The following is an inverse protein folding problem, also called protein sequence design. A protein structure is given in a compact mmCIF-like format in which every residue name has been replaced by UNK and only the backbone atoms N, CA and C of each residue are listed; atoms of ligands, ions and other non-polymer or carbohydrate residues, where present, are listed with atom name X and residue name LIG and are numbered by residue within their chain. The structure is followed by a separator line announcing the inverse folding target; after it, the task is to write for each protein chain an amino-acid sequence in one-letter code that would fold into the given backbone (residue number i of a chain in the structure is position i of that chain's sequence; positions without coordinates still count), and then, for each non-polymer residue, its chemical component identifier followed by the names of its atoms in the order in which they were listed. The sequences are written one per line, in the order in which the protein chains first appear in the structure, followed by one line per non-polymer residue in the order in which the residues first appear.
data_IF_642091955974
#
_entry.id   IF_642091955974
#
_cell.length_a   1.000
_cell.length_b   1.000
_cell.length_c   1.000
_cell.angle_alpha   90.00
_cell.angle_beta   90.00
_cell.angle_gamma   90.00
#
_symmetry.space_group_name_H-M   'P 1'
#
loop_
_entity.id
_entity.type
_entity.pdbx_description
1 polymer ?
#
# COMPACT_ATOMS: atom_id res chain seq x y z
N UNK A 1 -22.60 -4.81 -11.54
CA UNK A 1 -22.45 -3.92 -10.37
C UNK A 1 -21.61 -3.80 -9.73
N UNK A 2 -21.13 -2.81 -9.55
CA UNK A 2 -19.82 -2.92 -8.43
C UNK A 2 -20.33 -2.56 -7.23
N UNK A 3 -20.12 -3.65 -6.08
CA UNK A 3 -21.25 -3.41 -4.81
C UNK A 3 -20.58 -2.27 -3.76
N UNK A 4 -19.51 -1.55 -3.95
CA UNK A 4 -18.78 -1.09 -3.19
C UNK A 4 -18.32 -1.31 -2.34
N UNK A 5 -17.08 -0.60 -1.97
CA UNK A 5 -15.90 -0.75 -1.01
C UNK A 5 -16.09 -1.95 -0.06
N UNK A 6 -17.21 -1.40 0.38
CA UNK A 6 -17.59 -2.43 1.45
C UNK A 6 -17.49 -3.59 1.72
N UNK A 7 -17.88 -4.56 0.75
CA UNK A 7 -17.78 -5.43 0.96
C UNK A 7 -17.12 -6.60 0.99
N UNK A 8 -17.72 -8.05 1.79
CA UNK A 8 -16.63 -8.57 2.67
C UNK A 8 -15.48 -9.60 1.73
N UNK A 9 -16.01 -9.61 0.25
CA UNK A 9 -14.68 -10.41 -0.49
C UNK A 9 -13.96 -9.29 -0.48
N UNK A 10 -13.87 -7.85 -0.53
CA UNK A 10 -12.49 -7.19 -0.47
C UNK A 10 -11.80 -7.60 0.85
N UNK A 11 -12.41 -7.86 1.74
CA UNK A 11 -11.44 -8.01 3.11
C UNK A 11 -10.37 -8.97 2.72
N UNK A 12 -8.92 -8.60 3.08
CA UNK A 12 -7.79 -9.48 2.68
C UNK A 12 -7.26 -10.20 4.21
N UNK A 13 -6.73 -11.39 4.17
CA UNK A 13 -5.99 -11.80 5.41
C UNK A 13 -4.57 -10.67 5.91
N UNK A 14 -4.66 -9.64 6.72
CA UNK A 14 -3.13 -8.98 6.78
C UNK A 14 -2.15 -10.34 7.00
N UNK A 15 -1.11 -9.96 6.23
CA UNK A 15 0.21 -10.23 6.86
C UNK A 15 1.36 -9.54 7.33
N UNK A 16 1.91 -9.98 8.06
CA UNK A 16 3.85 -9.08 8.41
C UNK A 16 4.54 -8.84 7.56
N UNK A 17 3.81 -8.43 6.00
CA UNK A 17 4.14 -7.72 5.21
C UNK A 17 6.07 -7.29 4.81
N UNK A 18 6.04 -6.26 5.80
CA UNK A 18 7.31 -6.24 6.21
C UNK A 18 8.64 -7.14 6.55
N UNK A 19 8.19 -8.41 7.23
CA UNK A 19 9.09 -9.12 7.36
C UNK A 19 9.13 -10.43 6.28
N UNK A 20 8.55 -10.26 5.13
CA UNK A 20 8.09 -11.04 4.30
C UNK A 20 9.75 -11.52 3.33
N UNK A 21 10.23 -10.10 3.24
CA UNK A 21 11.35 -10.10 1.82
C UNK A 21 12.81 -10.77 3.35
N UNK A 22 12.94 -10.47 4.52
CA UNK A 22 13.58 -11.40 5.42
C UNK A 22 13.51 -12.77 5.11
N UNK A 23 12.20 -13.67 4.62
CA UNK A 23 12.32 -14.98 4.14
C UNK A 23 13.17 -15.59 3.03
N UNK A 24 13.29 -14.64 2.39
CA UNK A 24 13.91 -14.45 1.19
C UNK A 24 15.54 -14.40 1.04
N UNK A 25 15.74 -13.47 1.87
CA UNK A 25 17.41 -12.74 1.97
C UNK A 25 16.99 -12.15 3.31
N UNK A 26 18.45 -12.44 3.60
CA UNK A 26 19.12 -11.73 4.95
C UNK A 26 19.58 -10.38 4.64
N UNK A 27 19.73 -10.28 3.06
CA UNK A 27 20.69 -8.80 2.98
C UNK A 27 18.97 -7.72 2.12
N UNK A 28 18.79 -7.55 2.70
CA UNK A 28 17.61 -6.69 2.67
C UNK A 28 17.27 -5.91 3.36
N UNK A 29 16.55 -4.38 3.11
CA UNK A 29 15.92 -3.33 4.09
C UNK A 29 14.57 -3.52 4.17
N UNK A 30 14.31 -3.15 5.42
CA UNK A 30 12.65 -3.25 5.85
C UNK A 30 12.08 -2.55 6.31
N UNK A 31 11.02 -1.93 6.18
CA UNK A 31 10.42 -1.10 7.00
C UNK A 31 8.82 -0.96 7.13
N UNK A 32 8.47 -0.88 8.06
CA UNK A 32 6.93 -0.99 8.38
C UNK A 32 6.86 0.91 9.21
N UNK A 33 6.05 1.79 8.60
CA UNK A 33 5.93 3.08 8.80
C UNK A 33 4.40 3.34 8.39
N UNK A 34 3.44 4.10 9.48
CA UNK A 34 2.29 4.85 9.61
C UNK A 34 1.96 5.98 9.69
N UNK A 35 3.30 6.80 9.58
CA UNK A 35 3.22 8.11 9.23
C UNK A 35 4.12 8.93 8.18
N UNK A 36 3.69 10.39 7.56
CA UNK A 36 4.40 10.64 6.68
C UNK A 36 6.17 10.81 7.31
N UNK A 37 6.23 11.48 8.59
CA UNK A 37 7.86 11.37 9.38
C UNK A 37 8.32 10.17 9.08
N UNK A 38 7.80 9.21 9.15
CA UNK A 38 8.31 8.20 9.56
C UNK A 38 8.74 7.78 8.16
N UNK A 39 7.59 7.51 6.96
CA UNK A 39 7.79 7.09 5.33
C UNK A 39 8.80 8.22 4.91
N UNK A 40 9.18 9.28 5.33
CA UNK A 40 10.21 10.46 4.67
C UNK A 40 11.56 9.89 5.80
N UNK A 41 11.64 9.71 6.94
CA UNK A 41 12.60 8.93 7.21
C UNK A 41 13.48 7.41 6.74
N UNK A 42 12.49 6.80 6.31
CA UNK A 42 12.65 5.37 5.94
C UNK A 42 13.66 5.40 4.53
N UNK A 43 12.43 6.83 3.83
CA UNK A 43 13.41 7.02 2.38
C UNK A 43 14.37 7.68 2.39
N UNK A 44 15.03 8.47 3.52
CA UNK A 44 16.51 8.92 3.48
C UNK A 44 17.37 8.15 4.30
N UNK A 45 16.72 7.22 4.81
CA UNK A 45 17.46 5.82 5.32
C UNK A 45 18.20 4.85 3.75
N UNK A 46 17.01 5.11 2.52
CA UNK A 46 17.73 4.30 1.94
C UNK A 46 18.83 4.91 0.93
N UNK A 47 19.68 5.95 1.44
CA UNK A 47 20.58 6.95 0.51
C UNK A 47 21.86 5.68 1.03
N UNK A 48 21.72 4.98 2.47
CA UNK A 48 22.96 4.22 3.27
C UNK A 48 22.61 2.43 2.85
N UNK A 49 21.75 2.21 2.18
CA UNK A 49 21.11 1.14 1.20
C UNK A 49 20.55 0.70 -0.08
N UNK A 50 21.58 1.36 -0.79
CA UNK A 50 22.07 1.13 -2.36
C UNK A 50 22.12 0.00 -3.03
N UNK A 51 22.69 -0.84 -2.15
CA UNK A 51 23.30 -2.18 -2.44
C UNK A 51 22.44 -3.30 -2.14
N UNK A 52 21.23 -2.86 -1.88
CA UNK A 52 20.35 -3.91 -1.24
C UNK A 52 19.09 -3.80 -2.04
N UNK A 53 18.12 -4.44 -2.03
CA UNK A 53 16.35 -4.31 -2.07
C UNK A 53 16.05 -3.56 -0.65
N UNK A 54 15.22 -2.51 -1.35
CA UNK A 54 14.34 -2.40 -0.45
C UNK A 54 12.72 -2.35 0.03
N UNK A 55 12.30 -2.62 0.71
CA UNK A 55 10.63 -2.77 0.87
C UNK A 55 10.14 -2.04 1.96
N UNK A 56 9.69 -1.36 2.08
CA UNK A 56 8.91 -0.42 2.82
C UNK A 56 7.30 -0.59 3.06
N UNK A 57 6.66 -1.05 3.93
CA UNK A 57 4.83 -1.62 4.48
C UNK A 57 4.60 -0.13 4.88
N UNK A 58 4.03 0.82 3.96
CA UNK A 58 3.15 1.76 4.32
C UNK A 58 1.67 1.44 4.45
N UNK A 59 1.52 1.85 6.12
CA UNK A 59 0.50 2.23 6.49
C UNK A 59 -0.91 3.01 6.60
N UNK A 60 -2.12 2.84 5.81
CA UNK A 60 -2.66 3.83 5.24
C UNK A 60 -4.32 3.44 5.39
N UNK A 61 -5.03 4.26 5.89
CA UNK A 61 -6.69 3.84 6.12
C UNK A 61 -7.25 3.38 4.39
N UNK A 62 -8.16 2.30 4.84
CA UNK A 62 -8.86 1.94 3.87
C UNK A 62 -9.62 2.97 3.20
N UNK A 63 -10.32 4.06 3.47
CA UNK A 63 -10.52 5.07 3.07
C UNK A 63 -10.39 6.26 2.18
N UNK A 64 -8.30 6.04 2.28
CA UNK A 64 -7.34 7.27 2.34
C UNK A 64 -7.05 6.71 0.39
N UNK A 65 -7.87 7.36 0.17
CA UNK A 65 -7.34 6.94 -1.54
C UNK A 65 -7.59 8.58 -2.56
N UNK A 66 -6.94 8.75 -3.48
CA UNK A 66 -6.96 9.80 -4.20
C UNK A 66 -7.95 9.93 -4.94
N UNK A 67 -8.65 11.25 -4.68
CA UNK A 67 -9.51 11.82 -5.17
C UNK A 67 -9.83 11.48 -6.88
N UNK A 68 -8.72 11.25 -7.84
CA UNK A 68 -9.32 10.69 -9.50
C UNK A 68 -9.81 9.51 -9.53
N UNK A 69 -9.03 8.52 -8.29
CA UNK A 69 -9.78 7.24 -8.34
C UNK A 69 -11.19 7.07 -7.97
N UNK A 70 -12.04 7.76 -7.29
CA UNK A 70 -13.36 8.16 -7.06
C UNK A 70 -14.39 9.24 -8.18
N UNK A 71 -13.53 9.89 -8.83
CA UNK A 71 -13.91 10.49 -10.20
C UNK A 71 -13.92 9.25 -10.85
N UNK A 72 -13.01 8.19 -11.29
CA UNK A 72 -12.61 7.31 -12.03
C UNK A 72 -14.14 6.31 -11.89
N UNK A 73 -14.64 5.83 -10.76
CA UNK A 73 -15.34 4.67 -10.17
C UNK A 73 -17.15 5.16 -11.09
N UNK A 74 -16.84 6.52 -10.53
CA UNK A 74 -18.06 7.21 -10.79
C UNK A 74 -18.39 7.26 -12.22
N UNK A 75 -17.07 7.27 -12.98
CA UNK A 75 -17.26 7.57 -14.54
C UNK A 75 -17.57 5.86 -14.88
N UNK A 76 -17.36 5.21 -14.32
CA UNK A 76 -17.25 3.22 -14.63
C UNK A 76 -18.60 3.01 -14.39
N UNK A 77 -19.46 3.14 -12.89
CA UNK A 77 -20.25 3.02 -12.41
C UNK A 77 -21.47 3.65 -13.75
N UNK A 78 -21.21 4.89 -14.12
CA UNK A 78 -22.08 5.68 -15.09
C UNK A 78 -22.32 5.15 -16.01
N UNK A 79 -21.55 4.51 -16.66
CA UNK A 79 -20.99 3.61 -17.91
C UNK A 79 -21.71 2.47 -18.16
N UNK A 80 -21.56 1.80 -16.79
CA UNK A 80 -22.33 0.41 -16.56
C UNK A 80 -23.53 0.19 -16.34
N UNK A 81 -24.75 1.74 -17.10
CA UNK A 81 -25.84 1.81 -16.62
C UNK A 81 -26.45 1.75 -17.92
N UNK A 82 -25.84 1.77 -19.40
CA UNK A 82 -26.11 1.78 -20.55
C UNK A 82 -26.56 0.15 -20.90
#
# INVERSE_FOLDING_TARGET
MIHGPDMIYNDIQSWKYAELPKIFSNHVFTAKVSTENELANAIIQLKSHRDKMSFIEVMMNRKDCPENLHSLVKALNNNKKL
#
